data_IF_409335961092
#
_entry.id   IF_409335961092
#
_cell.length_a   1.000
_cell.length_b   1.000
_cell.length_c   1.000
_cell.angle_alpha   90.00
_cell.angle_beta   90.00
_cell.angle_gamma   90.00
#
_symmetry.space_group_name_H-M   'P 1'
#
loop_
_entity.id
_entity.type
_entity.pdbx_description
1 polymer ?
#
# COMPACT_ATOMS: atom_id res chain seq x y z
N UNK A 1 -20.02 7.98 19.24
CA UNK A 1 -20.19 6.99 17.93
C UNK A 1 -19.97 8.23 16.77
N UNK A 2 -18.57 7.91 16.36
CA UNK A 2 -18.59 8.29 15.08
C UNK A 2 -19.37 8.15 13.83
N UNK A 3 -19.87 9.18 12.93
CA UNK A 3 -20.79 8.90 11.89
C UNK A 3 -20.13 9.23 10.97
N UNK A 4 -20.12 8.35 9.63
CA UNK A 4 -19.45 8.88 8.47
C UNK A 4 -19.67 10.34 8.23
N UNK A 5 -20.61 11.17 8.55
CA UNK A 5 -20.74 12.23 8.31
C UNK A 5 -19.85 13.20 8.55
N UNK A 6 -19.53 12.66 9.97
CA UNK A 6 -18.04 13.52 11.13
C UNK A 6 -16.94 13.71 10.39
N UNK A 7 -16.59 13.12 9.07
CA UNK A 7 -16.03 13.35 8.53
C UNK A 7 -15.96 14.10 7.06
N UNK A 8 -16.84 14.42 6.35
CA UNK A 8 -17.79 15.31 5.34
C UNK A 8 -17.40 16.34 5.57
N UNK A 9 -16.93 16.89 4.42
CA UNK A 9 -16.43 18.26 4.08
C UNK A 9 -16.98 19.30 2.49
N UNK A 10 -17.01 20.17 2.65
CA UNK A 10 -17.27 21.14 1.08
C UNK A 10 -15.67 20.52 0.53
N UNK A 11 -16.10 20.36 -0.63
CA UNK A 11 -14.97 20.14 -1.71
C UNK A 11 -15.32 20.22 -2.92
N UNK A 12 -15.44 21.66 -3.03
CA UNK A 12 -15.41 22.10 -4.78
C UNK A 12 -15.04 20.97 -5.65
N UNK A 13 -15.18 20.75 -6.93
CA UNK A 13 -14.79 19.64 -8.14
C UNK A 13 -13.57 20.48 -8.20
N UNK A 14 -13.62 21.78 -8.51
CA UNK A 14 -12.80 21.98 -9.38
C UNK A 14 -11.33 22.10 -8.56
N UNK A 15 -11.30 22.11 -7.17
CA UNK A 15 -10.02 21.97 -6.22
C UNK A 15 -9.49 20.24 -6.42
N UNK A 16 -9.91 19.55 -7.44
CA UNK A 16 -9.56 18.09 -7.28
C UNK A 16 -8.78 17.91 -8.44
N UNK A 17 -7.40 17.77 -8.20
CA UNK A 17 -6.40 17.55 -9.11
C UNK A 17 -7.02 16.66 -10.20
N UNK A 18 -6.53 16.88 -11.54
CA UNK A 18 -6.94 15.95 -12.58
C UNK A 18 -5.69 15.37 -12.83
N UNK A 19 -4.39 15.90 -12.61
CA UNK A 19 -3.43 15.71 -13.60
C UNK A 19 -2.09 16.22 -12.28
N UNK A 20 -1.10 15.54 -12.14
CA UNK A 20 -0.05 16.39 -11.41
C UNK A 20 0.69 17.09 -11.93
N UNK A 21 1.09 17.95 -10.93
CA UNK A 21 1.97 18.70 -11.27
C UNK A 21 3.31 18.11 -12.61
N UNK A 22 3.44 19.10 -13.52
CA UNK A 22 4.49 18.55 -14.03
C UNK A 22 6.20 18.78 -13.77
N UNK A 23 6.18 19.99 -12.46
CA UNK A 23 7.48 19.90 -11.53
C UNK A 23 6.95 19.05 -9.99
N UNK A 24 6.76 17.94 -9.62
CA UNK A 24 6.01 16.93 -8.35
C UNK A 24 7.03 17.93 -7.60
N UNK A 25 8.01 18.06 -7.24
CA UNK A 25 8.40 19.21 -5.85
C UNK A 25 7.83 20.37 -5.58
N UNK A 26 7.10 21.30 -6.48
CA UNK A 26 6.33 22.37 -6.32
C UNK A 26 5.19 22.22 -5.99
N UNK A 27 4.53 21.10 -5.67
CA UNK A 27 3.32 20.63 -4.87
C UNK A 27 2.97 21.50 -4.03
N UNK A 28 2.19 22.08 -3.73
CA UNK A 28 1.79 22.85 -2.33
C UNK A 28 1.90 21.73 -1.46
N UNK A 29 2.45 22.25 0.24
CA UNK A 29 2.32 21.34 1.39
C UNK A 29 2.08 21.93 1.98
N UNK A 30 0.54 21.38 3.23
CA UNK A 30 0.20 21.89 4.14
C UNK A 30 0.93 21.27 5.46
N UNK A 31 1.69 22.07 6.18
CA UNK A 31 2.24 21.84 7.52
C UNK A 31 1.69 22.29 8.51
N UNK A 32 0.86 21.12 9.59
CA UNK A 32 0.03 21.08 11.23
C UNK A 32 1.04 21.05 11.86
N UNK A 33 1.36 21.57 12.81
CA UNK A 33 1.66 21.24 13.88
C UNK A 33 0.34 20.97 15.11
N UNK A 34 0.99 19.35 15.21
CA UNK A 34 -0.71 18.76 16.14
C UNK A 34 -0.59 19.07 17.79
N UNK A 35 0.74 19.88 17.89
CA UNK A 35 0.76 20.46 19.78
C UNK A 35 -0.24 21.77 19.67
N UNK A 36 -0.20 22.95 18.75
CA UNK A 36 -0.27 24.20 18.86
C UNK A 36 -1.28 24.28 17.99
N UNK A 37 -1.56 23.69 17.20
CA UNK A 37 -2.70 23.63 16.26
C UNK A 37 -1.81 25.00 14.64
N UNK A 38 -1.15 25.01 14.92
CA UNK A 38 -0.62 25.86 13.75
C UNK A 38 -0.24 25.56 12.36
N UNK A 39 -0.49 26.25 11.53
CA UNK A 39 -0.74 25.80 10.18
C UNK A 39 0.10 26.57 9.30
N UNK A 40 1.11 25.61 8.48
CA UNK A 40 1.86 26.52 7.62
C UNK A 40 1.91 26.06 6.12
N UNK A 41 1.60 27.05 5.33
CA UNK A 41 1.75 26.57 3.70
C UNK A 41 3.19 27.22 3.14
N UNK A 42 3.64 26.25 2.20
CA UNK A 42 5.26 25.98 1.46
C UNK A 42 4.85 24.82 0.63
N UNK A 43 6.14 24.60 -0.16
CA UNK A 43 6.20 23.92 -1.23
C UNK A 43 6.66 23.12 -0.83
N UNK A 44 6.46 21.30 -1.28
CA UNK A 44 7.17 19.99 -0.93
C UNK A 44 8.60 20.03 -0.72
N UNK A 45 9.45 20.51 -1.81
CA UNK A 45 10.46 20.50 -1.38
C UNK A 45 11.00 21.48 -0.80
N UNK A 46 10.63 21.52 0.44
CA UNK A 46 10.62 22.47 1.81
C UNK A 46 10.02 21.28 2.93
N UNK A 47 9.62 20.17 2.92
CA UNK A 47 9.91 19.02 3.22
C UNK A 47 11.08 18.84 4.01
N UNK A 48 12.64 18.82 3.39
CA UNK A 48 13.66 18.74 4.31
C UNK A 48 13.73 19.94 5.13
N UNK A 49 13.31 20.82 5.60
CA UNK A 49 13.40 21.99 7.07
C UNK A 49 12.73 21.25 7.92
N UNK A 50 11.88 20.13 8.05
CA UNK A 50 11.02 19.36 8.83
C UNK A 50 11.20 18.28 9.26
N UNK A 51 12.81 17.50 8.71
CA UNK A 51 12.78 16.52 8.70
C UNK A 51 14.44 16.63 10.09
N UNK A 52 14.80 16.31 11.04
CA UNK A 52 15.46 16.37 12.46
C UNK A 52 16.73 14.90 11.59
N UNK A 53 17.96 15.19 12.02
CA UNK A 53 18.68 13.64 11.93
C UNK A 53 18.46 12.96 13.09
N UNK A 54 18.22 11.55 12.15
CA UNK A 54 18.11 10.10 12.94
C UNK A 54 16.48 9.82 12.66
N UNK A 55 15.46 10.93 12.11
CA UNK A 55 14.68 10.51 11.25
C UNK A 55 14.54 9.32 10.28
N UNK A 56 13.54 8.40 10.21
CA UNK A 56 13.24 7.81 9.34
C UNK A 56 11.98 8.33 8.48
N UNK A 57 12.59 8.09 6.75
CA UNK A 57 11.19 8.28 6.05
C UNK A 57 11.28 6.96 5.62
N UNK A 58 10.25 6.06 5.88
CA UNK A 58 9.25 4.93 5.13
C UNK A 58 8.55 5.23 4.08
N UNK A 59 9.17 5.02 2.72
CA UNK A 59 8.56 5.37 1.59
C UNK A 59 8.07 3.70 1.26
N UNK A 60 6.78 3.57 0.77
CA UNK A 60 6.18 2.70 0.11
C UNK A 60 6.32 2.61 -1.39
N UNK A 61 7.27 1.47 -1.63
CA UNK A 61 7.67 0.88 -2.81
C UNK A 61 6.71 -0.73 -3.21
N UNK A 62 5.52 0.04 -4.13
CA UNK A 62 4.66 -0.98 -4.30
C UNK A 62 5.25 -1.68 -5.93
N UNK A 63 5.23 -2.78 -6.17
CA UNK A 63 5.75 -3.57 -6.90
C UNK A 63 4.57 -4.64 -7.33
N UNK A 64 4.10 -5.01 -8.74
CA UNK A 64 3.38 -5.80 -8.89
C UNK A 64 3.68 -7.25 -9.08
N UNK A 65 3.82 -8.40 -8.54
CA UNK A 65 4.32 -9.52 -8.86
C UNK A 65 3.27 -10.50 -9.50
N UNK A 66 3.40 -11.52 -10.57
CA UNK A 66 2.08 -11.89 -11.06
C UNK A 66 2.54 -13.40 -10.23
N UNK A 67 2.36 -13.18 -9.29
CA UNK A 67 2.28 -14.40 -8.39
C UNK A 67 1.23 -15.09 -8.07
N UNK A 68 -0.31 -14.74 -8.83
CA UNK A 68 -1.62 -15.19 -8.83
C UNK A 68 -1.46 -16.94 -9.26
N UNK A 69 -1.63 -17.92 -8.72
CA UNK A 69 -2.45 -19.49 -9.36
C UNK A 69 -3.78 -19.49 -9.31
N UNK A 70 -4.05 -20.26 -9.75
CA UNK A 70 -6.02 -20.78 -10.18
C UNK A 70 -5.52 -22.04 -9.71
N UNK A 71 -6.50 -22.76 -8.76
CA UNK A 71 -6.07 -24.45 -8.81
C UNK A 71 -7.53 -24.72 -8.63
N UNK A 72 -7.70 -26.12 -8.63
CA UNK A 72 -8.59 -27.15 -8.36
C UNK A 72 -8.72 -27.95 -7.26
N UNK A 73 -8.99 -27.76 -6.10
CA UNK A 73 -9.02 -29.29 -4.74
C UNK A 73 -9.21 -30.54 -6.00
N UNK A 74 -9.34 -31.91 -5.15
CA UNK A 74 -9.85 -33.02 -5.71
C UNK A 74 -10.92 -33.27 -5.40
N UNK A 75 -11.44 -32.30 -4.37
CA UNK A 75 -13.26 -32.41 -3.96
C UNK A 75 -13.90 -31.60 -5.24
N UNK A 76 -13.46 -30.76 -6.15
CA UNK A 76 -13.66 -30.13 -7.14
C UNK A 76 -14.10 -28.83 -6.73
N UNK A 77 -13.35 -28.12 -5.43
CA UNK A 77 -13.94 -26.91 -5.04
C UNK A 77 -12.38 -26.11 -6.20
N UNK A 78 -12.62 -24.88 -6.23
CA UNK A 78 -11.67 -23.45 -6.45
C UNK A 78 -10.91 -23.17 -5.43
N UNK A 79 -9.43 -22.92 -5.59
CA UNK A 79 -9.00 -22.44 -4.93
C UNK A 79 -7.24 -21.34 -5.47
N UNK A 80 -7.44 -19.89 -5.13
CA UNK A 80 -6.80 -19.21 -5.22
C UNK A 80 -5.75 -19.01 -4.06
N UNK A 81 -4.23 -19.36 -5.20
CA UNK A 81 -2.69 -18.99 -3.87
C UNK A 81 -2.69 -17.58 -4.69
N UNK A 82 -1.76 -17.02 -4.06
CA UNK A 82 -1.15 -15.78 -4.12
C UNK A 82 0.43 -15.81 -3.49
N UNK A 83 1.24 -16.22 -3.88
CA UNK A 83 2.53 -16.15 -3.91
C UNK A 83 2.89 -14.90 -2.90
N UNK A 84 3.89 -15.00 -1.84
CA UNK A 84 4.13 -13.89 -1.14
C UNK A 84 5.15 -13.55 -1.65
N UNK A 85 6.71 -14.59 -1.49
CA UNK A 85 7.62 -14.93 -1.70
C UNK A 85 8.00 -15.91 -2.54
N UNK A 86 8.99 -16.33 -2.87
CA UNK A 86 9.82 -17.14 -3.79
C UNK A 86 11.36 -17.20 -3.45
N UNK A 87 11.73 -18.00 -2.84
CA UNK A 87 13.15 -17.96 -2.17
C UNK A 87 13.71 -19.03 -3.60
N UNK A 88 14.21 -19.03 -4.82
CA UNK A 88 14.94 -20.24 -6.21
C UNK A 88 15.86 -20.76 -5.12
N UNK A 89 16.67 -20.06 -4.29
CA UNK A 89 17.40 -21.25 -3.07
C UNK A 89 16.60 -22.32 -2.88
N UNK A 90 15.40 -22.52 -2.20
CA UNK A 90 14.73 -23.46 -2.10
C UNK A 90 14.22 -24.36 -2.73
N UNK A 91 14.65 -24.28 -4.01
CA UNK A 91 14.05 -25.38 -5.12
C UNK A 91 15.21 -26.38 -4.95
N UNK A 92 14.22 -27.53 -4.41
CA UNK A 92 14.67 -29.20 -4.56
C UNK A 92 14.13 -30.10 -5.48
N UNK A 93 14.89 -31.27 -6.27
CA UNK A 93 13.84 -31.90 -7.01
C UNK A 93 13.10 -31.16 -7.74
N UNK A 94 12.67 -29.89 -8.23
CA UNK A 94 11.90 -29.60 -9.14
C UNK A 94 10.82 -29.11 -8.28
N UNK A 95 10.99 -29.27 -6.95
CA UNK A 95 9.67 -28.32 -6.35
C UNK A 95 10.15 -27.63 -5.38
N UNK A 96 9.52 -26.44 -5.62
CA UNK A 96 9.34 -24.70 -4.63
C UNK A 96 8.52 -24.41 -3.72
N UNK A 97 9.22 -24.30 -2.45
CA UNK A 97 8.16 -23.81 -1.48
C UNK A 97 7.82 -22.82 -1.34
N UNK A 98 6.66 -22.03 -0.83
CA UNK A 98 6.99 -20.74 -0.92
C UNK A 98 5.44 -20.70 -0.23
N UNK A 99 5.81 -19.10 0.42
CA UNK A 99 4.77 -18.08 1.28
C UNK A 99 3.91 -18.00 0.52
N UNK A 100 2.40 -18.39 1.15
CA UNK A 100 1.27 -17.66 0.62
C UNK A 100 0.15 -17.34 0.54
N UNK A 101 -0.56 -16.78 0.42
CA UNK A 101 -1.97 -16.32 0.85
C UNK A 101 -3.29 -17.10 0.30
N UNK A 102 -3.97 -18.07 0.92
CA UNK A 102 -5.21 -18.87 -0.06
C UNK A 102 -5.71 -18.66 0.05
N UNK A 103 -6.97 -18.32 -0.81
CA UNK A 103 -8.40 -18.08 -0.90
C UNK A 103 -9.32 -19.41 -1.72
N UNK A 104 -10.16 -19.94 -0.32
CA UNK A 104 -11.11 -20.71 -0.66
C UNK A 104 -12.46 -20.97 0.72
N UNK A 105 -13.30 -21.58 -0.07
CA UNK A 105 -14.46 -21.46 0.86
C UNK A 105 -13.99 -22.32 2.12
N UNK A 106 -13.31 -23.39 2.07
CA UNK A 106 -12.95 -24.36 3.26
C UNK A 106 -11.05 -24.00 2.69
N UNK A 107 -10.37 -24.28 3.65
CA UNK A 107 -8.77 -24.23 3.55
C UNK A 107 -8.66 -25.78 3.34
N UNK A 108 -7.40 -26.02 2.21
CA UNK A 108 -7.05 -27.26 1.96
C UNK A 108 -6.34 -28.01 3.18
N UNK A 109 -6.23 -29.52 3.16
CA UNK A 109 -5.64 -29.93 4.72
C UNK A 109 -4.56 -30.12 4.12
N UNK A 110 -3.68 -29.71 5.13
CA UNK A 110 -1.83 -30.12 5.05
C UNK A 110 -1.58 -31.68 4.38
N UNK A 111 -1.28 -31.53 3.73
CA UNK A 111 -0.68 -32.93 2.86
C UNK A 111 -0.43 -32.80 1.36
#
# INVERSE_FOLDING_TARGET
MYRLSDYDYPLPKELIAQEPLSAREKARLLVLNRRTGEIIHTEFFQIINYLIPNDVLVINDTRVIPARLIGKKETGGRVEILLLSTDPNKIRDKVLTAEALLRASRAPKVG
#
